data_IF_966078116820
#
_entry.id   IF_966078116820
#
_cell.length_a   1.000
_cell.length_b   1.000
_cell.length_c   1.000
_cell.angle_alpha   90.00
_cell.angle_beta   90.00
_cell.angle_gamma   90.00
#
_symmetry.space_group_name_H-M   'P 1'
#
loop_
_entity.id
_entity.type
_entity.pdbx_description
1 polymer ?
#
# COMPACT_ATOMS: atom_id res chain seq x y z
N UNK A 1 -1.16 -22.15 -12.32
CA UNK A 1 -0.82 -21.28 -12.05
C UNK A 1 0.30 -19.84 -12.26
N UNK A 2 0.02 -19.27 -13.17
CA UNK A 2 1.52 -18.30 -13.61
C UNK A 2 2.11 -17.55 -12.46
N UNK A 3 3.36 -18.27 -12.23
CA UNK A 3 4.43 -17.50 -10.90
C UNK A 3 4.41 -16.37 -10.80
N UNK A 4 4.61 -15.57 -11.86
CA UNK A 4 4.49 -14.12 -12.06
C UNK A 4 2.85 -13.34 -11.51
N UNK A 5 1.97 -14.10 -11.62
CA UNK A 5 0.05 -13.16 -11.35
C UNK A 5 0.15 -13.54 -9.87
N UNK A 6 1.18 -14.63 -9.47
CA UNK A 6 0.90 -14.88 -7.61
C UNK A 6 1.79 -13.82 -7.28
N UNK A 7 3.00 -13.39 -7.75
CA UNK A 7 4.11 -12.84 -7.11
C UNK A 7 3.34 -10.79 -6.86
N UNK A 8 2.67 -11.49 -7.90
CA UNK A 8 2.37 -9.86 -8.01
C UNK A 8 1.23 -9.39 -6.94
N UNK A 9 0.07 -10.50 -6.70
CA UNK A 9 -0.88 -10.65 -5.67
C UNK A 9 -0.14 -10.33 -4.05
N UNK A 10 1.02 -11.32 -4.37
CA UNK A 10 1.06 -11.07 -2.46
C UNK A 10 1.86 -9.79 -2.30
N UNK A 11 2.39 -9.09 -3.74
CA UNK A 11 2.83 -7.69 -3.59
C UNK A 11 1.96 -6.95 -2.99
N UNK A 12 0.57 -6.88 -3.77
CA UNK A 12 -0.53 -5.93 -3.46
C UNK A 12 -0.92 -6.29 -2.32
N UNK A 13 -1.06 -7.20 -1.43
CA UNK A 13 -1.51 -7.65 0.10
C UNK A 13 -0.65 -7.36 1.31
N UNK A 14 0.84 -7.39 0.31
CA UNK A 14 1.57 -6.85 1.16
C UNK A 14 1.76 -5.53 1.90
N UNK A 15 1.84 -4.40 -0.11
CA UNK A 15 1.78 -3.40 0.29
C UNK A 15 0.28 -2.85 1.16
N UNK A 16 -1.30 -3.42 0.94
CA UNK A 16 -2.25 -3.23 1.26
C UNK A 16 -2.35 -3.29 2.55
N UNK A 17 -1.63 -4.15 3.26
CA UNK A 17 -1.38 -4.52 4.64
C UNK A 17 -0.27 -3.33 5.62
N UNK A 18 0.49 -3.01 4.50
CA UNK A 18 1.35 -1.73 5.42
C UNK A 18 0.56 0.08 5.03
N UNK A 19 -0.05 0.10 4.13
CA UNK A 19 -1.27 0.97 4.49
C UNK A 19 -2.01 0.72 5.29
N UNK A 20 -2.87 -0.08 5.47
CA UNK A 20 -3.50 -0.16 6.65
C UNK A 20 -2.91 -0.40 7.98
N UNK A 21 -1.93 -0.84 8.10
CA UNK A 21 -0.89 0.07 9.64
C UNK A 21 -0.91 1.51 9.32
N UNK A 22 -0.14 2.16 8.33
CA UNK A 22 -0.17 3.62 8.71
C UNK A 22 -1.53 4.05 8.55
N UNK A 23 -2.59 3.71 7.88
CA UNK A 23 -4.07 4.60 8.26
C UNK A 23 -4.31 4.12 9.93
N UNK A 24 -4.18 3.14 10.44
CA UNK A 24 -4.48 2.88 12.08
C UNK A 24 -3.75 3.65 12.93
N UNK A 25 -2.21 3.70 12.29
CA UNK A 25 -1.14 4.47 13.24
C UNK A 25 -1.88 6.42 12.85
N UNK A 26 -2.20 6.58 11.67
CA UNK A 26 -3.41 8.16 11.74
C UNK A 26 -4.04 8.65 12.62
N UNK A 27 -4.90 7.19 12.67
CA UNK A 27 -6.47 7.06 13.30
C UNK A 27 -6.07 6.94 14.86
N UNK A 28 -5.07 6.26 15.10
CA UNK A 28 -4.98 6.30 16.45
C UNK A 28 -4.78 7.88 17.43
N UNK A 29 -4.17 8.60 16.52
CA UNK A 29 -3.88 9.97 17.07
C UNK A 29 -2.79 9.73 17.58
N UNK A 30 -2.31 11.07 18.80
CA UNK A 30 -0.97 10.87 19.54
C UNK A 30 0.37 11.15 18.27
N UNK A 31 0.17 11.82 17.60
CA UNK A 31 1.28 11.67 16.63
C UNK A 31 1.73 13.51 16.68
N UNK A 32 2.80 14.01 16.80
CA UNK A 32 3.38 15.28 16.13
C UNK A 32 3.32 15.67 14.60
N UNK A 33 2.88 16.73 14.47
CA UNK A 33 2.51 16.88 12.99
C UNK A 33 3.56 16.33 11.94
N UNK A 34 4.80 16.37 12.20
CA UNK A 34 5.90 15.99 11.08
C UNK A 34 5.48 14.53 11.38
N UNK A 35 5.01 13.76 12.23
CA UNK A 35 4.98 11.84 12.42
C UNK A 35 3.82 11.76 11.20
N UNK A 36 2.89 12.45 11.46
CA UNK A 36 1.01 12.61 10.73
C UNK A 36 2.05 12.99 9.22
N UNK A 37 2.35 13.87 8.91
CA UNK A 37 2.71 13.67 7.43
C UNK A 37 3.48 12.84 6.55
N UNK A 38 4.46 12.37 7.72
CA UNK A 38 5.56 11.31 7.08
C UNK A 38 4.41 9.89 6.77
N UNK A 39 3.70 9.61 7.70
CA UNK A 39 2.52 8.53 7.57
C UNK A 39 1.50 8.61 6.52
N UNK A 40 1.12 10.10 6.44
CA UNK A 40 0.59 10.58 5.29
C UNK A 40 0.77 10.50 4.14
N UNK A 41 2.42 10.57 3.78
CA UNK A 41 2.99 10.57 2.44
C UNK A 41 3.13 9.43 2.35
N UNK A 42 3.56 8.54 3.19
CA UNK A 42 3.59 6.90 2.82
C UNK A 42 2.41 6.24 2.71
N UNK A 43 1.19 6.76 3.04
CA UNK A 43 0.06 6.68 2.72
C UNK A 43 -0.66 6.64 1.13
N UNK A 44 -0.08 7.90 0.33
CA UNK A 44 0.12 8.30 -0.73
C UNK A 44 1.03 7.52 -1.72
N UNK A 45 1.60 7.08 -0.90
CA UNK A 45 2.91 6.23 -1.76
C UNK A 45 2.38 4.95 -2.39
N UNK A 46 2.52 4.53 -1.02
CA UNK A 46 1.05 3.33 -1.15
C UNK A 46 0.44 2.95 -1.93
N UNK A 47 -0.77 3.98 -1.99
CA UNK A 47 -1.78 4.25 -2.91
C UNK A 47 -1.41 4.50 -4.43
N UNK A 48 -0.60 4.94 -5.13
CA UNK A 48 0.37 4.92 -6.30
C UNK A 48 0.81 3.21 -6.40
N UNK A 49 1.55 2.69 -5.33
CA UNK A 49 2.30 1.31 -6.21
C UNK A 49 0.93 0.25 -6.23
N UNK A 50 0.04 0.59 -5.44
CA UNK A 50 -1.10 -0.49 -5.23
C UNK A 50 -1.48 -0.05 -6.93
N UNK A 51 -1.56 1.11 -6.97
CA UNK A 51 -2.66 1.28 -8.54
C UNK A 51 -1.63 0.64 -9.30
N UNK A 52 -0.33 0.38 -9.59
CA UNK A 52 0.70 0.08 -10.28
C UNK A 52 0.46 -1.20 -10.84
N UNK A 53 0.66 -2.01 -9.60
CA UNK A 53 0.44 -3.27 -9.19
C UNK A 53 -0.80 -4.34 -10.08
N UNK A 54 -2.17 -3.17 -9.31
CA UNK A 54 -3.08 -3.65 -10.03
C UNK A 54 -3.57 -3.87 -11.60
N UNK A 55 -2.58 -2.33 -12.49
CA UNK A 55 -2.55 -1.96 -13.28
C UNK A 55 -2.09 -3.04 -14.22
N UNK A 56 -0.83 -4.01 -13.47
CA UNK A 56 0.02 -4.65 -14.08
C UNK A 56 -0.83 -6.54 -13.91
N UNK A 57 -1.73 -6.16 -12.96
CA UNK A 57 -2.56 -7.64 -12.78
C UNK A 57 -3.74 -7.90 -13.70
N UNK A 58 -4.40 -6.54 -14.33
CA UNK A 58 -5.44 -6.32 -15.29
C UNK A 58 -4.42 -6.81 -16.75
N UNK A 59 -3.46 -6.10 -17.15
CA UNK A 59 -2.55 -6.38 -18.34
C UNK A 59 -2.52 -7.64 -18.59
N UNK A 60 -2.27 -8.91 -17.46
CA UNK A 60 -1.37 -9.89 -17.25
C UNK A 60 -2.68 -11.11 -17.04
N UNK A 61 -4.02 -10.20 -16.87
CA UNK A 61 -5.10 -11.02 -17.40
C UNK A 61 -6.17 -11.09 -18.30
#
# INVERSE_FOLDING_TARGET
MNHYLQLIKDDVLSIQGQKDYCLQVLNAGGLESWQSKEYSDLVEHYDQKLKELNGRLLAAG
#
